data_IF_528217176923
#
_entry.id   IF_528217176923
#
_cell.length_a   1.000
_cell.length_b   1.000
_cell.length_c   1.000
_cell.angle_alpha   90.00
_cell.angle_beta   90.00
_cell.angle_gamma   90.00
#
_symmetry.space_group_name_H-M   'P 1'
#
loop_
_entity.id
_entity.type
_entity.pdbx_description
1 polymer ?
#
# COMPACT_ATOMS: atom_id res chain seq x y z
N UNK A 1 -31.92 -31.11 -23.34
CA UNK A 1 -32.35 -30.10 -22.42
C UNK A 1 -31.87 -30.44 -21.26
N UNK A 2 -30.52 -29.73 -20.85
CA UNK A 2 -29.72 -29.93 -19.85
C UNK A 2 -29.97 -28.42 -19.15
N UNK A 3 -30.73 -28.27 -18.28
CA UNK A 3 -30.97 -26.95 -17.49
C UNK A 3 -29.82 -27.63 -16.55
N UNK A 4 -28.47 -26.41 -17.33
CA UNK A 4 -27.42 -25.52 -16.22
C UNK A 4 -28.36 -24.72 -15.08
N UNK A 5 -28.30 -24.99 -13.95
CA UNK A 5 -28.41 -24.26 -12.30
C UNK A 5 -26.72 -24.00 -12.46
N UNK A 6 -27.10 -22.90 -13.12
CA UNK A 6 -25.68 -21.77 -12.20
C UNK A 6 -26.28 -21.70 -10.63
N UNK A 7 -25.64 -22.51 -10.21
CA UNK A 7 -25.69 -22.18 -9.15
C UNK A 7 -24.64 -20.50 -9.01
N UNK A 8 -26.28 -19.95 -7.53
CA UNK A 8 -25.30 -18.66 -7.41
C UNK A 8 -24.40 -18.54 -6.43
N UNK A 9 -23.35 -18.92 -6.87
CA UNK A 9 -21.89 -19.33 -6.04
C UNK A 9 -21.51 -17.80 -5.57
N UNK A 10 -21.99 -17.85 -3.93
CA UNK A 10 -21.98 -16.42 -3.20
C UNK A 10 -20.58 -16.71 -3.22
N UNK A 11 -19.80 -15.19 -3.57
CA UNK A 11 -18.68 -14.86 -3.18
C UNK A 11 -18.06 -14.78 -2.13
N UNK A 12 -16.84 -15.88 -1.73
CA UNK A 12 -15.93 -15.35 -0.97
C UNK A 12 -15.74 -14.53 0.42
N UNK A 13 -16.56 -14.11 1.41
CA UNK A 13 -16.22 -12.64 2.11
C UNK A 13 -14.86 -12.50 2.58
N UNK A 14 -14.36 -11.33 2.61
CA UNK A 14 -13.07 -10.75 3.06
C UNK A 14 -13.35 -9.25 3.38
N UNK A 15 -12.67 -9.14 4.41
CA UNK A 15 -12.70 -7.16 5.35
C UNK A 15 -11.64 -6.67 4.70
N UNK A 16 -11.62 -5.43 4.24
CA UNK A 16 -10.94 -4.09 4.23
C UNK A 16 -10.53 -3.46 5.37
N UNK A 17 -9.49 -3.11 5.98
CA UNK A 17 -9.44 -2.23 7.14
C UNK A 17 -8.61 -0.99 6.84
N UNK A 18 -8.67 0.34 5.87
CA UNK A 18 -8.02 1.06 5.22
C UNK A 18 -8.32 2.35 6.26
N UNK A 19 -7.53 3.54 5.59
CA UNK A 19 -7.41 4.91 6.51
C UNK A 19 -6.15 5.15 6.52
N UNK A 20 -5.77 6.88 7.08
CA UNK A 20 -4.80 7.88 6.85
C UNK A 20 -3.40 7.04 7.29
N UNK A 21 -2.47 7.19 7.85
CA UNK A 21 -1.35 7.18 8.43
C UNK A 21 -1.76 7.57 9.81
N UNK A 22 -1.18 7.03 10.77
CA UNK A 22 -1.50 7.08 12.27
C UNK A 22 -3.18 7.47 12.63
N UNK A 23 -3.98 6.70 11.91
CA UNK A 23 -5.23 6.84 12.17
C UNK A 23 -5.70 5.38 13.23
N UNK A 24 -4.96 4.69 13.40
CA UNK A 24 -4.96 3.52 14.20
C UNK A 24 -5.47 2.17 13.99
N UNK A 25 -5.23 1.88 12.74
CA UNK A 25 -5.72 1.07 11.86
C UNK A 25 -4.77 -0.67 12.56
N UNK A 26 -3.79 -0.24 12.64
CA UNK A 26 -3.44 -1.49 13.43
C UNK A 26 -3.35 -2.06 14.35
N UNK A 27 -3.94 -1.51 15.50
CA UNK A 27 -4.80 -1.44 16.76
C UNK A 27 -6.20 -2.20 16.85
N UNK A 28 -6.96 -1.74 15.10
CA UNK A 28 -8.48 -1.80 15.35
C UNK A 28 -7.95 -3.12 14.13
N UNK A 29 -7.28 -3.34 13.86
CA UNK A 29 -6.94 -4.82 12.87
C UNK A 29 -6.60 -5.85 13.76
N UNK A 30 -5.66 -6.11 14.17
CA UNK A 30 -5.08 -6.85 15.75
C UNK A 30 -6.42 -7.20 16.49
N UNK A 31 -7.43 -5.77 17.26
CA UNK A 31 -8.49 -6.55 17.44
C UNK A 31 -9.98 -7.38 16.86
N UNK A 32 -9.82 -6.65 15.83
CA UNK A 32 -11.08 -7.31 14.86
C UNK A 32 -10.64 -8.83 14.11
N UNK A 33 -9.43 -8.93 14.00
CA UNK A 33 -8.44 -10.08 13.17
C UNK A 33 -8.70 -11.47 14.88
N UNK A 34 -8.41 -11.00 15.46
CA UNK A 34 -8.45 -12.09 17.02
C UNK A 34 -10.28 -11.96 17.56
N UNK A 35 -11.15 -11.31 17.25
CA UNK A 35 -12.66 -11.26 17.32
C UNK A 35 -13.34 -11.88 16.24
N UNK A 36 -13.06 -12.17 15.17
CA UNK A 36 -13.61 -12.75 13.87
C UNK A 36 -13.18 -13.80 13.47
N UNK A 37 -11.47 -14.52 14.13
CA UNK A 37 -10.74 -15.63 13.83
C UNK A 37 -10.29 -15.34 12.15
N UNK A 38 -9.75 -14.31 11.67
CA UNK A 38 -8.80 -13.84 11.08
C UNK A 38 -7.91 -14.08 11.41
N UNK A 39 -7.23 -13.68 9.70
CA UNK A 39 -5.83 -13.31 9.59
C UNK A 39 -5.27 -12.09 8.47
N UNK A 40 -3.86 -11.36 8.47
CA UNK A 40 -3.99 -9.98 8.32
C UNK A 40 -3.36 -10.26 7.08
N UNK A 41 -3.44 -9.71 5.94
CA UNK A 41 -2.46 -8.95 4.68
C UNK A 41 -2.39 -7.66 4.72
N UNK A 42 -1.55 -7.03 4.58
CA UNK A 42 -0.90 -5.97 4.98
C UNK A 42 -1.15 -5.30 3.31
N UNK A 43 -1.56 -4.56 3.95
CA UNK A 43 -1.30 -3.46 2.22
C UNK A 43 -0.82 -2.04 2.31
N UNK A 44 0.38 -2.17 2.86
CA UNK A 44 1.13 -0.95 3.05
C UNK A 44 2.29 -1.64 2.53
N UNK A 45 3.00 -0.49 1.06
CA UNK A 45 3.91 -0.77 0.37
C UNK A 45 5.18 -0.18 1.10
N UNK A 46 5.37 0.11 2.62
CA UNK A 46 6.58 -0.01 3.09
C UNK A 46 6.98 -0.31 4.33
N UNK A 47 5.88 -1.22 4.60
CA UNK A 47 5.78 -2.12 5.58
C UNK A 47 6.25 -3.45 5.00
N UNK A 48 6.28 -3.66 3.45
CA UNK A 48 6.76 -5.30 3.19
C UNK A 48 8.47 -5.12 3.11
N UNK A 49 9.08 -4.14 3.35
CA UNK A 49 10.70 -3.91 3.30
C UNK A 49 10.89 -4.49 4.62
N UNK A 50 12.13 -5.52 4.18
CA UNK A 50 13.23 -5.90 6.31
C UNK A 50 13.79 -5.00 6.22
N UNK A 51 14.53 -5.30 7.67
CA UNK A 51 15.33 -3.69 7.92
C UNK A 51 14.85 -2.98 7.80
N UNK A 52 13.67 -2.12 7.36
CA UNK A 52 13.26 -0.89 7.68
C UNK A 52 11.58 -0.46 8.28
N UNK A 53 11.85 -1.31 10.05
CA UNK A 53 11.36 -1.00 10.83
C UNK A 53 10.70 -0.04 11.49
N UNK A 54 11.39 1.02 11.90
CA UNK A 54 11.37 2.39 12.56
C UNK A 54 10.31 3.64 11.72
N UNK A 55 11.11 3.83 10.32
CA UNK A 55 10.43 4.57 9.41
C UNK A 55 9.53 4.51 8.80
N UNK A 56 8.78 2.90 8.73
CA UNK A 56 8.11 2.53 8.21
C UNK A 56 6.88 2.39 9.31
N UNK A 57 7.34 2.85 10.68
CA UNK A 57 6.61 2.13 12.06
C UNK A 57 5.40 0.79 11.47
N UNK A 58 6.55 0.03 10.80
CA UNK A 58 6.13 -1.54 11.16
C UNK A 58 5.52 -2.17 12.38
N UNK A 59 4.46 -2.67 12.23
CA UNK A 59 4.19 -3.29 13.37
C UNK A 59 5.25 -4.07 13.84
N UNK A 60 5.67 -4.13 15.54
CA UNK A 60 6.62 -5.62 16.01
C UNK A 60 6.08 -6.22 16.10
N UNK A 61 6.56 -7.41 15.25
CA UNK A 61 6.06 -8.94 15.49
C UNK A 61 7.40 -9.79 14.88
N UNK A 62 6.88 -11.12 14.93
CA UNK A 62 8.26 -12.05 14.55
C UNK A 62 8.04 -13.25 13.88
N UNK A 63 8.34 -13.80 13.16
CA UNK A 63 8.75 -14.95 12.10
C UNK A 63 8.97 -16.18 12.95
N UNK A 64 7.80 -16.89 12.56
CA UNK A 64 7.22 -18.29 13.33
C UNK A 64 6.99 -19.35 12.26
N UNK A 65 7.69 -20.50 12.44
CA UNK A 65 7.64 -21.77 11.45
C UNK A 65 5.62 -21.57 11.67
N UNK A 66 4.95 -22.05 10.61
CA UNK A 66 3.86 -22.32 10.50
C UNK A 66 3.58 -23.39 9.67
N UNK A 67 3.72 -24.97 10.19
CA UNK A 67 3.78 -25.75 9.50
C UNK A 67 5.17 -25.93 8.60
N UNK A 68 5.05 -25.91 6.98
CA UNK A 68 6.57 -26.08 6.16
C UNK A 68 7.19 -24.10 6.09
N UNK A 69 6.50 -23.72 6.20
CA UNK A 69 6.58 -22.04 6.01
C UNK A 69 6.66 -20.87 7.11
N UNK A 70 7.71 -20.16 7.17
CA UNK A 70 7.84 -19.58 8.28
C UNK A 70 6.48 -18.03 7.29
N UNK A 71 5.88 -17.74 8.90
CA UNK A 71 5.01 -16.59 8.65
C UNK A 71 4.93 -15.84 9.79
N UNK A 72 4.86 -13.76 9.46
CA UNK A 72 5.11 -13.40 10.30
C UNK A 72 3.80 -13.17 11.20
N UNK A 73 4.27 -12.93 13.04
CA UNK A 73 3.08 -12.90 13.43
C UNK A 73 3.26 -11.68 14.73
N UNK A 74 2.11 -10.92 14.52
CA UNK A 74 2.25 -9.81 15.75
C UNK A 74 0.87 -10.66 16.69
N UNK A 75 1.77 -10.12 17.78
CA UNK A 75 1.17 -11.60 19.07
C UNK A 75 0.68 -12.80 18.29
N UNK A 76 -0.86 -13.55 18.46
CA UNK A 76 -0.96 -14.79 17.94
C UNK A 76 -1.81 -14.97 16.19
N UNK A 77 -1.82 -13.58 15.66
CA UNK A 77 -2.57 -13.28 14.76
C UNK A 77 -1.44 -13.09 13.42
N UNK A 78 -1.60 -14.36 12.42
CA UNK A 78 -0.66 -14.17 11.13
C UNK A 78 -0.64 -12.87 10.23
N UNK A 79 0.36 -12.31 9.97
CA UNK A 79 0.40 -11.19 9.11
C UNK A 79 1.16 -11.70 7.64
N UNK A 80 0.41 -11.51 6.31
CA UNK A 80 1.42 -11.90 5.29
C UNK A 80 1.67 -11.15 4.11
N UNK A 81 2.76 -10.41 3.69
CA UNK A 81 2.93 -9.25 2.81
C UNK A 81 3.58 -8.12 3.61
N UNK A 82 4.31 -8.86 4.74
CA UNK A 82 4.89 -7.73 5.40
C UNK A 82 6.11 -8.24 6.04
N UNK A 83 7.51 -7.47 6.21
CA UNK A 83 8.79 -7.40 6.24
C UNK A 83 9.69 -8.91 5.77
N UNK A 84 8.68 -8.82 4.19
CA UNK A 84 9.39 -9.89 3.69
C UNK A 84 10.69 -9.96 1.86
N UNK A 85 10.68 -8.57 1.78
CA UNK A 85 10.98 -8.09 0.83
C UNK A 85 12.65 -7.65 1.19
N UNK A 86 13.64 -7.66 0.25
CA UNK A 86 14.85 -6.61 0.25
C UNK A 86 14.53 -5.49 0.12
N UNK A 87 15.53 -4.62 0.70
CA UNK A 87 15.17 -2.91 0.34
C UNK A 87 15.61 -2.83 -1.36
N UNK A 88 16.49 -3.89 -1.72
CA UNK A 88 17.13 -3.49 -2.80
C UNK A 88 16.01 -3.67 -4.25
N UNK A 89 15.39 -4.74 -3.59
CA UNK A 89 14.18 -5.25 -4.56
C UNK A 89 13.28 -4.18 -4.67
N UNK A 90 12.14 -4.31 -5.92
CA UNK A 90 11.00 -3.75 -6.43
C UNK A 90 9.70 -4.60 -6.07
N UNK A 91 8.54 -3.78 -5.19
CA UNK A 91 7.23 -4.66 -5.61
C UNK A 91 6.04 -3.69 -6.15
N UNK A 92 5.46 -4.22 -7.00
CA UNK A 92 4.20 -3.73 -7.91
C UNK A 92 3.23 -3.76 -7.26
N UNK A 93 1.96 -2.69 -7.95
CA UNK A 93 0.73 -3.23 -7.21
C UNK A 93 0.23 -4.14 -8.13
N UNK A 94 0.74 -4.79 -9.41
CA UNK A 94 0.67 -5.72 -9.72
C UNK A 94 1.03 -7.45 -9.24
N UNK A 95 1.94 -7.29 -8.28
CA UNK A 95 2.89 -8.31 -7.43
C UNK A 95 1.86 -8.70 -6.42
N UNK A 96 1.25 -7.15 -6.22
CA UNK A 96 0.56 -7.03 -4.72
C UNK A 96 -0.84 -7.83 -4.80
N UNK A 97 -1.38 -7.22 -5.89
CA UNK A 97 -2.83 -7.73 -6.19
C UNK A 97 -2.96 -9.08 -6.07
N UNK A 98 -1.54 -9.95 -7.30
CA UNK A 98 -2.04 -11.64 -7.37
C UNK A 98 -1.10 -12.41 -5.89
N UNK A 99 -0.21 -12.01 -5.25
CA UNK A 99 0.00 -11.94 -3.86
C UNK A 99 -1.52 -12.14 -2.79
N UNK A 100 -2.27 -10.78 -2.83
CA UNK A 100 -3.28 -11.09 -2.11
C UNK A 100 -4.26 -11.49 -2.23
N UNK A 101 -4.32 -11.91 -3.49
CA UNK A 101 -5.38 -12.92 -3.95
C UNK A 101 -5.21 -14.49 -3.44
N UNK A 102 -3.41 -14.57 -3.92
CA UNK A 102 -2.76 -16.09 -3.20
C UNK A 102 -3.19 -16.11 -2.00
N UNK A 103 -2.84 -15.01 -0.85
CA UNK A 103 -3.44 -15.03 0.89
C UNK A 103 -4.55 -15.39 1.16
N UNK A 104 -5.51 -14.26 0.16
CA UNK A 104 -6.95 -14.65 0.54
C UNK A 104 -7.09 -16.27 0.68
N UNK A 105 -6.78 -16.71 -0.57
CA UNK A 105 -7.24 -17.83 -0.43
C UNK A 105 -6.43 -18.95 0.04
N UNK A 106 -5.86 -18.86 0.55
CA UNK A 106 -5.01 -19.39 1.21
C UNK A 106 -5.82 -19.27 2.86
N UNK A 107 -6.28 -18.25 3.37
CA UNK A 107 -7.00 -17.94 4.58
C UNK A 107 -8.01 -18.71 4.65
N UNK A 108 -8.86 -18.35 3.55
CA UNK A 108 -10.17 -19.41 3.52
C UNK A 108 -10.25 -20.64 3.43
N UNK A 109 -9.06 -21.25 3.06
CA UNK A 109 -8.90 -22.62 3.08
C UNK A 109 -8.58 -23.13 4.04
N UNK A 110 -8.30 -22.13 5.51
CA UNK A 110 -8.22 -22.34 6.98
C UNK A 110 -8.95 -22.50 7.68
N UNK A 111 -10.55 -21.70 6.94
CA UNK A 111 -11.57 -21.53 7.52
C UNK A 111 -11.65 -20.11 8.68
N UNK A 112 -10.92 -19.08 7.93
CA UNK A 112 -10.88 -17.92 8.55
C UNK A 112 -10.99 -16.82 8.09
N UNK A 113 -11.68 -15.67 8.28
CA UNK A 113 -11.54 -14.41 7.85
C UNK A 113 -10.42 -13.37 7.28
N UNK A 114 -10.32 -13.31 6.19
CA UNK A 114 -9.10 -12.50 5.56
C UNK A 114 -9.53 -11.03 5.94
N UNK A 115 -8.34 -10.53 6.33
CA UNK A 115 -8.30 -9.10 6.76
C UNK A 115 -7.26 -8.24 5.70
N UNK A 116 -7.87 -7.75 4.52
CA UNK A 116 -6.46 -6.59 3.89
C UNK A 116 -6.27 -4.85 4.75
N UNK A 117 -5.62 -5.01 5.46
CA UNK A 117 -5.15 -3.86 6.07
C UNK A 117 -4.11 -2.64 5.72
N UNK A 118 -4.24 -1.52 5.72
CA UNK A 118 -3.78 -0.80 4.87
C UNK A 118 -3.39 0.74 4.50
N UNK A 119 -2.72 1.65 4.06
CA UNK A 119 -2.87 2.62 3.46
C UNK A 119 -2.56 3.16 2.27
N UNK A 120 -2.18 2.09 1.40
CA UNK A 120 -1.57 2.42 0.31
C UNK A 120 -2.52 2.12 -1.07
N UNK A 121 -3.66 3.19 -1.32
CA UNK A 121 -4.30 3.41 -1.76
C UNK A 121 -4.52 2.55 -3.42
N UNK A 122 -3.40 2.42 -4.35
CA UNK A 122 -2.99 1.67 -5.40
C UNK A 122 -3.46 0.42 -5.30
N UNK A 123 -3.04 -0.03 -4.22
CA UNK A 123 -2.74 -1.44 -3.72
C UNK A 123 -4.59 -1.71 -3.11
N UNK A 124 -4.65 -1.46 -2.70
CA UNK A 124 -6.25 -1.56 -2.08
C UNK A 124 -7.24 -1.38 -3.15
N UNK A 125 -7.06 -0.50 -4.41
CA UNK A 125 -8.14 -0.25 -5.03
C UNK A 125 -7.64 -1.13 -5.68
N UNK A 126 -6.44 -1.60 -6.63
CA UNK A 126 -5.99 -2.70 -7.61
C UNK A 126 -6.84 -3.85 -7.07
N UNK A 127 -6.76 -4.55 -5.83
CA UNK A 127 -7.35 -5.67 -4.90
C UNK A 127 -8.63 -5.58 -5.45
N UNK A 128 -9.24 -4.67 -4.72
CA UNK A 128 -10.68 -4.37 -4.46
C UNK A 128 -11.84 -4.56 -6.18
N UNK A 129 -11.10 -3.88 -7.01
CA UNK A 129 -11.31 -3.78 -8.00
C UNK A 129 -11.08 -5.32 -9.30
N UNK A 130 -10.12 -6.08 -8.67
CA UNK A 130 -9.22 -6.80 -9.44
C UNK A 130 -8.74 -6.39 -11.04
N UNK A 131 -7.92 -5.30 -10.78
CA UNK A 131 -7.92 -4.81 -12.02
C UNK A 131 -6.71 -5.35 -12.43
N UNK A 132 -6.63 -5.54 -13.97
CA UNK A 132 -5.58 -6.15 -14.81
C UNK A 132 -4.92 -5.26 -15.24
N UNK A 133 -3.79 -5.28 -14.30
CA UNK A 133 -2.74 -4.44 -14.88
C UNK A 133 -1.47 -4.88 -15.56
N UNK A 134 -0.70 -4.08 -16.56
CA UNK A 134 0.17 -4.37 -17.57
C UNK A 134 1.56 -5.06 -16.86
N UNK A 135 1.76 -6.19 -16.73
CA UNK A 135 2.62 -7.04 -16.24
C UNK A 135 3.99 -6.56 -16.79
N UNK A 136 4.33 -5.45 -17.13
CA UNK A 136 5.56 -5.01 -17.99
C UNK A 136 6.68 -4.20 -16.95
N UNK A 137 7.69 -4.94 -16.60
CA UNK A 137 8.63 -4.93 -15.31
C UNK A 137 9.22 -3.48 -16.09
N UNK A 138 10.11 -2.55 -14.98
CA UNK A 138 10.64 -1.14 -15.11
C UNK A 138 11.95 -1.11 -15.81
N UNK A 139 12.26 -0.83 -17.57
CA UNK A 139 13.07 -0.80 -18.01
C UNK A 139 13.94 0.64 -17.31
N UNK A 140 15.00 0.37 -16.61
CA UNK A 140 15.88 1.55 -16.58
C UNK A 140 16.48 2.11 -17.49
N UNK A 141 17.02 1.08 -19.13
CA UNK A 141 17.82 2.09 -19.47
C UNK A 141 16.28 3.13 -20.32
N UNK A 142 15.04 2.69 -20.43
CA UNK A 142 14.44 3.40 -20.65
C UNK A 142 13.56 4.59 -20.38
N UNK A 143 13.27 4.55 -19.28
CA UNK A 143 13.19 5.39 -18.15
C UNK A 143 14.27 6.65 -17.78
N UNK A 144 15.41 6.23 -18.06
CA UNK A 144 16.97 7.41 -17.55
C UNK A 144 16.56 8.35 -19.13
N UNK A 145 16.17 7.65 -20.40
CA UNK A 145 16.29 8.13 -21.49
C UNK A 145 14.99 9.35 -21.32
N UNK A 146 14.30 8.42 -20.56
CA UNK A 146 12.54 9.86 -20.67
C UNK A 146 12.60 10.61 -19.56
N UNK A 147 13.62 10.43 -18.62
CA UNK A 147 13.90 11.58 -17.40
C UNK A 147 15.01 12.77 -17.69
N UNK A 148 14.98 12.72 -18.71
CA UNK A 148 15.76 13.83 -19.49
C UNK A 148 15.14 14.89 -20.42
N UNK A 149 13.89 14.21 -20.58
CA UNK A 149 12.77 14.79 -21.26
C UNK A 149 11.75 15.66 -20.38
N UNK A 150 11.44 16.81 -20.69
CA UNK A 150 10.14 17.71 -20.29
C UNK A 150 8.91 16.89 -20.31
N UNK A 151 8.02 17.24 -19.03
CA UNK A 151 6.76 16.57 -18.66
C UNK A 151 5.91 16.96 -20.60
N UNK A 152 6.26 17.95 -21.23
CA UNK A 152 5.26 18.41 -22.02
C UNK A 152 5.87 17.38 -23.54
N UNK A 153 6.81 17.35 -23.46
CA UNK A 153 7.67 16.20 -24.51
C UNK A 153 6.94 14.73 -24.00
N UNK A 154 7.14 14.63 -23.17
CA UNK A 154 6.60 13.19 -22.71
C UNK A 154 5.02 13.08 -23.43
N UNK A 155 4.13 14.39 -22.66
CA UNK A 155 2.86 14.29 -22.66
C UNK A 155 2.12 14.46 -24.34
N UNK A 156 3.15 14.82 -25.18
CA UNK A 156 3.03 15.16 -26.55
C UNK A 156 3.22 13.69 -27.40
N UNK A 157 4.31 12.46 -26.80
CA UNK A 157 4.72 11.58 -27.11
C UNK A 157 3.33 10.64 -26.56
N UNK A 158 2.93 10.69 -25.65
CA UNK A 158 1.79 9.80 -25.15
C UNK A 158 0.72 10.07 -25.91
N UNK A 159 0.18 11.55 -26.35
CA UNK A 159 -0.93 12.07 -27.25
C UNK A 159 -0.66 11.17 -28.43
N UNK A 160 0.25 10.45 -29.05
CA UNK A 160 0.45 9.49 -30.19
C UNK A 160 0.23 7.95 -30.11
N UNK A 161 0.84 7.74 -28.99
CA UNK A 161 0.85 6.72 -28.20
C UNK A 161 -0.24 5.77 -28.03
N UNK A 162 -0.92 6.78 -27.05
CA UNK A 162 -2.22 6.97 -26.06
C UNK A 162 -3.12 7.63 -25.80
N UNK A 163 -3.76 8.57 -26.85
CA UNK A 163 -4.74 9.20 -26.60
C UNK A 163 -5.56 9.54 -25.23
N UNK A 164 -5.84 8.90 -25.01
CA UNK A 164 -6.99 8.40 -23.83
C UNK A 164 -6.00 8.50 -22.62
N UNK A 165 -4.73 8.25 -22.19
CA UNK A 165 -3.74 8.21 -21.32
C UNK A 165 -3.66 9.47 -21.21
N UNK A 166 -3.06 10.08 -22.24
CA UNK A 166 -2.79 11.76 -22.18
C UNK A 166 -4.04 12.66 -21.57
N UNK A 167 -5.09 12.68 -22.10
CA UNK A 167 -6.20 13.11 -21.20
C UNK A 167 -6.55 12.78 -19.92
N UNK A 168 -6.18 11.93 -19.88
CA UNK A 168 -7.23 11.42 -17.72
C UNK A 168 -5.40 11.48 -17.12
N UNK A 169 -4.06 11.25 -17.70
CA UNK A 169 -3.02 11.14 -16.61
C UNK A 169 -2.62 12.44 -15.84
N UNK A 170 -2.38 12.51 -14.99
CA UNK A 170 -1.61 14.04 -13.82
C UNK A 170 -0.80 14.13 -14.88
N UNK A 171 -0.66 15.68 -15.94
CA UNK A 171 0.33 15.88 -16.48
C UNK A 171 1.45 16.22 -16.21
N UNK A 172 1.14 16.89 -14.72
CA UNK A 172 2.51 17.40 -14.01
C UNK A 172 3.00 16.41 -13.25
N UNK A 173 2.75 15.36 -13.56
CA UNK A 173 3.78 13.67 -12.86
C UNK A 173 4.22 13.21 -13.51
N UNK A 174 5.42 13.66 -13.49
CA UNK A 174 6.24 12.92 -14.96
C UNK A 174 6.32 11.30 -15.07
N UNK A 175 6.66 11.02 -13.44
CA UNK A 175 6.83 9.71 -13.31
C UNK A 175 5.47 8.75 -13.77
N UNK A 176 3.99 9.22 -13.70
CA UNK A 176 3.04 8.78 -14.32
C UNK A 176 3.04 9.00 -15.96
N UNK A 177 3.57 9.52 -16.54
CA UNK A 177 3.50 10.04 -17.85
C UNK A 177 5.02 8.85 -18.57
N UNK A 178 5.76 8.65 -17.83
CA UNK A 178 7.02 8.28 -18.08
C UNK A 178 6.55 6.77 -17.76
N UNK A 179 5.62 5.91 -17.31
CA UNK A 179 5.04 4.54 -16.61
C UNK A 179 4.23 4.45 -17.82
N UNK A 180 3.41 5.53 -18.40
CA UNK A 180 2.34 5.04 -19.24
C UNK A 180 2.96 5.31 -20.32
N UNK A 181 4.03 5.59 -20.96
CA UNK A 181 5.18 5.55 -22.14
C UNK A 181 5.65 4.27 -22.31
N UNK A 182 6.42 3.74 -21.15
CA UNK A 182 7.14 2.88 -20.62
C UNK A 182 6.60 1.67 -21.12
N UNK A 183 4.88 1.38 -20.66
CA UNK A 183 3.88 -0.04 -20.95
C UNK A 183 3.38 0.50 -22.51
N UNK A 184 3.14 1.24 -22.75
CA UNK A 184 3.24 1.13 -23.85
C UNK A 184 3.56 0.97 -25.26
N UNK A 185 5.06 1.13 -25.01
CA UNK A 185 6.11 1.26 -26.18
C UNK A 185 6.83 -0.26 -25.58
N UNK A 186 6.61 -0.99 -24.73
CA UNK A 186 7.20 -2.61 -24.51
C UNK A 186 6.42 -3.19 -24.55
N UNK A 187 5.03 -2.90 -24.57
CA UNK A 187 3.96 -3.93 -24.81
C UNK A 187 3.29 -3.74 -26.13
N UNK A 188 3.51 -2.67 -27.02
CA UNK A 188 3.33 -2.45 -28.44
C UNK A 188 1.59 -2.05 -27.82
N UNK A 189 0.96 -1.82 -27.12
CA UNK A 189 -0.51 -1.66 -26.87
C UNK A 189 -0.56 -0.34 -26.06
N UNK A 190 -1.52 0.35 -26.20
CA UNK A 190 -1.87 1.56 -25.25
C UNK A 190 -1.89 0.91 -23.99
N UNK A 191 -1.53 2.15 -22.92
CA UNK A 191 -1.39 2.13 -21.14
C UNK A 191 -2.96 1.54 -20.75
N UNK A 192 -3.86 2.54 -21.73
CA UNK A 192 -5.29 2.44 -21.70
C UNK A 192 -5.88 1.83 -21.31
N UNK A 193 -5.46 0.88 -22.59
CA UNK A 193 -6.76 -0.25 -22.92
C UNK A 193 -6.11 -1.81 -21.84
N UNK A 194 -4.61 -1.57 -21.11
CA UNK A 194 -4.62 -2.59 -20.23
C UNK A 194 -4.58 -2.49 -18.99
N UNK A 195 -5.72 -1.37 -18.28
CA UNK A 195 -6.46 -0.85 -17.47
C UNK A 195 -7.84 -0.97 -17.20
N UNK A 196 -8.20 -2.81 -17.27
CA UNK A 196 -9.03 -2.95 -16.98
C UNK A 196 -9.59 -3.77 -15.72
N UNK A 197 -10.81 -2.80 -15.25
CA UNK A 197 -11.80 -3.71 -13.97
C UNK A 197 -12.08 -5.18 -14.46
N UNK A 198 -11.42 -6.18 -13.47
CA UNK A 198 -12.06 -7.42 -13.81
C UNK A 198 -13.43 -7.73 -12.68
N UNK A 199 -13.68 -9.27 -13.12
CA UNK A 199 -15.02 -9.25 -12.29
C UNK A 199 -14.31 -9.72 -10.54
N UNK A 200 -15.50 -9.08 -10.03
CA UNK A 200 -15.03 -9.60 -8.56
C UNK A 200 -15.23 -10.61 -7.91
N UNK A 201 -14.00 -10.49 -7.55
CA UNK A 201 -13.42 -12.10 -6.88
C UNK A 201 -14.16 -12.58 -5.75
N UNK A 202 -14.19 -11.69 -4.94
CA UNK A 202 -14.92 -11.49 -3.35
C UNK A 202 -15.62 -11.13 -2.79
N UNK A 203 -17.15 -11.02 -2.05
CA UNK A 203 -17.62 -9.89 -1.45
C UNK A 203 -16.81 -9.49 -0.43
N UNK A 204 -16.32 -7.53 -0.71
CA UNK A 204 -15.49 -7.33 0.14
C UNK A 204 -16.42 -5.98 1.40
N UNK A 205 -16.14 -6.21 2.21
CA UNK A 205 -16.79 -5.06 3.10
C UNK A 205 -15.71 -4.21 3.35
N UNK A 206 -15.53 -2.89 2.64
CA UNK A 206 -14.37 -1.59 2.91
C UNK A 206 -14.60 -0.96 3.82
N UNK A 207 -14.06 -0.72 5.69
CA UNK A 207 -14.26 0.08 6.28
C UNK A 207 -12.96 1.06 6.23
N UNK A 208 -13.21 2.23 6.82
CA UNK A 208 -12.70 3.65 6.68
C UNK A 208 -12.29 3.64 8.47
N UNK A 209 -11.20 3.97 8.43
CA UNK A 209 -11.30 4.83 9.71
C UNK A 209 -11.02 6.17 9.48
N UNK A 210 -12.37 7.28 10.23
CA UNK A 210 -11.92 8.22 10.37
C UNK A 210 -11.90 9.30 11.27
N UNK A 211 -10.70 9.97 11.78
CA UNK A 211 -10.16 10.51 12.55
C UNK A 211 -10.20 12.27 12.50
N UNK A 212 -10.91 12.73 13.33
CA UNK A 212 -10.75 14.31 13.61
C UNK A 212 -9.10 14.55 13.07
N UNK A 213 -8.72 15.79 12.73
CA UNK A 213 -7.38 16.15 12.02
C UNK A 213 -6.61 16.45 12.89
N UNK A 214 -7.07 17.22 14.07
CA UNK A 214 -5.97 17.73 15.50
C UNK A 214 -5.62 16.52 15.95
N UNK A 215 -6.43 15.26 16.52
CA UNK A 215 -6.32 13.44 16.78
C UNK A 215 -5.17 13.22 15.84
N UNK A 216 -5.50 13.40 14.71
CA UNK A 216 -4.41 12.61 13.52
C UNK A 216 -2.92 13.32 13.37
N UNK A 217 -2.94 14.65 13.57
CA UNK A 217 -1.76 15.13 13.74
C UNK A 217 -1.39 14.98 14.93
N UNK A 218 -1.37 15.32 15.88
CA UNK A 218 -0.87 14.83 17.28
C UNK A 218 -0.21 13.22 17.41
N UNK A 219 -1.32 12.06 16.98
CA UNK A 219 -0.85 11.07 16.39
C UNK A 219 0.51 11.04 15.61
N UNK A 220 0.50 11.90 14.65
CA UNK A 220 1.56 11.85 13.10
C UNK A 220 2.84 12.26 14.13
N UNK A 221 3.25 13.65 15.30
CA UNK A 221 4.11 14.20 15.61
C UNK A 221 4.24 12.81 16.85
N UNK A 222 3.60 12.53 17.46
CA UNK A 222 3.64 11.61 18.90
C UNK A 222 5.05 10.30 18.14
N UNK A 223 4.18 9.48 16.81
CA UNK A 223 4.72 8.71 16.23
C UNK A 223 6.54 9.21 15.82
N UNK A 224 6.50 10.41 15.32
CA UNK A 224 7.78 11.01 14.55
C UNK A 224 8.91 10.97 15.81
N UNK A 225 8.21 11.23 16.79
CA UNK A 225 9.30 11.71 18.33
C UNK A 225 9.65 9.90 18.92
N UNK A 226 9.00 9.19 19.06
CA UNK A 226 8.83 7.79 18.83
C UNK A 226 10.10 6.94 18.55
N UNK A 227 9.73 7.61 17.03
CA UNK A 227 10.82 7.13 16.15
C UNK A 227 12.36 7.37 16.29
N UNK A 228 12.02 9.09 16.70
CA UNK A 228 13.26 9.48 17.28
C UNK A 228 13.79 8.52 18.41
N UNK A 229 13.33 8.14 19.02
CA UNK A 229 13.68 7.75 21.01
C UNK A 229 14.35 6.21 20.16
N UNK A 230 13.49 5.53 19.18
CA UNK A 230 13.86 4.21 18.93
C UNK A 230 14.93 3.99 18.11
N UNK A 231 15.62 5.42 17.29
CA UNK A 231 16.77 5.02 17.03
C UNK A 231 16.55 5.11 15.02
N UNK A 232 15.62 6.31 14.64
CA UNK A 232 15.44 6.12 13.05
C UNK A 232 16.91 6.41 12.28
N UNK A 233 17.63 7.71 13.16
CA UNK A 233 18.84 7.65 12.33
C UNK A 233 19.69 6.56 12.04
N UNK A 234 19.88 5.77 13.11
CA UNK A 234 21.23 4.48 13.59
C UNK A 234 20.26 3.55 12.22
N UNK A 235 18.52 3.48 12.09
CA UNK A 235 18.31 2.45 11.17
C UNK A 235 19.07 3.16 10.17
N UNK A 236 18.82 3.90 9.73
CA UNK A 236 18.77 4.49 8.19
C UNK A 236 20.47 4.51 7.95
N UNK A 237 21.33 4.91 8.61
CA UNK A 237 22.65 5.12 8.80
C UNK A 237 23.06 2.88 8.64
N UNK A 238 22.54 2.34 9.22
CA UNK A 238 22.56 1.05 8.72
C UNK A 238 22.43 0.66 7.47
N UNK A 239 21.44 1.10 7.06
CA UNK A 239 21.11 0.74 5.34
C UNK A 239 21.66 1.73 4.82
N UNK A 240 22.38 2.48 4.50
CA UNK A 240 23.28 3.13 3.87
C UNK A 240 24.90 2.69 3.95
N UNK A 241 25.28 2.11 5.47
CA UNK A 241 26.29 1.32 5.29
C UNK A 241 26.41 0.09 4.89
N UNK A 242 24.89 -1.00 4.61
CA UNK A 242 24.45 -2.15 3.76
C UNK A 242 24.39 -1.78 2.33
N UNK A 243 24.89 -0.71 1.68
CA UNK A 243 24.88 -0.14 0.60
C UNK A 243 23.67 0.10 -0.20
N UNK A 244 22.27 0.37 0.70
CA UNK A 244 20.86 0.42 0.19
C UNK A 244 21.10 2.62 0.03
N UNK A 245 20.91 2.85 -1.41
CA UNK A 245 21.39 4.09 -1.62
C UNK A 245 19.72 4.75 -1.66
N UNK A 246 20.06 6.33 -1.86
CA UNK A 246 19.03 6.68 -1.77
C UNK A 246 17.98 6.99 -3.21
N UNK A 247 19.09 6.51 -3.97
CA UNK A 247 17.57 6.18 -5.54
C UNK A 247 16.70 4.87 -5.08
N UNK A 248 16.78 4.28 -4.46
CA UNK A 248 15.61 3.42 -4.15
C UNK A 248 14.76 2.89 -3.92
N UNK A 249 13.69 2.65 -4.72
CA UNK A 249 12.43 3.03 -4.11
C UNK A 249 11.77 3.00 -2.84
N UNK A 250 12.19 1.96 -1.51
CA UNK A 250 12.65 1.59 -0.43
C UNK A 250 12.79 3.11 -0.14
N UNK A 251 14.03 3.47 -0.02
CA UNK A 251 14.52 4.83 0.50
C UNK A 251 14.09 5.96 0.50
N UNK A 252 12.98 6.06 -0.93
CA UNK A 252 12.04 7.11 -1.13
C UNK A 252 10.93 7.81 -0.79
N UNK A 253 10.59 6.64 0.19
CA UNK A 253 9.36 6.26 1.64
C UNK A 253 9.42 7.86 2.29
N UNK A 254 8.53 8.81 2.90
CA UNK A 254 8.14 9.43 3.61
C UNK A 254 8.57 8.48 5.05
N UNK A 255 9.57 9.08 5.97
CA UNK A 255 9.91 8.09 7.21
C UNK A 255 11.75 7.83 6.80
N UNK A 256 12.57 8.43 5.69
CA UNK A 256 13.69 7.90 5.20
C UNK A 256 14.02 8.90 4.67
N UNK A 257 13.54 9.75 3.77
CA UNK A 257 14.22 10.80 2.79
C UNK A 257 14.49 11.80 2.90
N UNK A 258 13.52 11.82 4.24
CA UNK A 258 14.46 13.32 4.88
C UNK A 258 15.14 13.93 5.71
N UNK A 259 15.95 12.42 5.91
CA UNK A 259 17.17 12.74 6.78
C UNK A 259 18.34 12.86 5.67
N UNK A 260 18.00 12.77 4.47
CA UNK A 260 19.07 12.66 3.41
C UNK A 260 20.35 13.83 4.00
N UNK A 261 19.71 15.03 3.73
CA UNK A 261 20.48 16.18 3.69
C UNK A 261 20.74 16.34 5.60
N UNK A 262 20.39 16.00 6.57
CA UNK A 262 20.55 16.07 7.90
C UNK A 262 22.20 14.50 7.96
N UNK A 263 22.12 13.43 7.11
CA UNK A 263 23.26 12.66 7.04
C UNK A 263 24.35 13.33 6.29
N UNK A 264 23.78 14.41 5.18
CA UNK A 264 25.35 14.76 4.32
C UNK A 264 25.38 16.38 4.95
N UNK A 265 25.07 16.22 6.39
CA UNK A 265 25.59 17.47 7.15
C UNK A 265 25.44 19.03 7.00
N UNK A 266 24.29 18.70 5.57
CA UNK A 266 23.62 20.41 5.19
C UNK A 266 22.26 20.67 6.09
N UNK A 267 21.60 19.80 6.89
CA UNK A 267 21.10 20.70 8.06
C UNK A 267 20.75 19.89 9.02
N UNK A 268 19.99 20.15 10.12
CA UNK A 268 20.28 20.23 11.76
C UNK A 268 19.20 18.62 11.80
N UNK A 269 18.88 17.78 12.86
CA UNK A 269 17.86 16.78 12.99
C UNK A 269 16.26 17.20 13.23
N UNK A 270 16.80 18.85 13.74
CA UNK A 270 15.47 19.25 13.86
C UNK A 270 14.45 19.70 12.50
N UNK A 271 14.99 20.24 11.89
CA UNK A 271 15.13 20.74 10.64
C UNK A 271 14.64 19.33 9.68
N UNK A 272 15.24 18.51 9.93
CA UNK A 272 15.04 16.73 9.50
C UNK A 272 13.68 16.72 9.60
N UNK A 273 13.20 16.64 11.31
CA UNK A 273 12.01 16.24 12.22
C UNK A 273 10.65 17.34 11.23
N UNK A 274 11.23 18.76 11.64
CA UNK A 274 9.83 18.87 11.02
C UNK A 274 9.26 19.47 9.30
N UNK A 275 10.72 18.82 8.57
CA UNK A 275 10.04 18.27 7.12
C UNK A 275 9.06 17.23 7.09
N UNK A 276 9.87 16.18 7.60
CA UNK A 276 8.74 14.81 8.27
C UNK A 276 7.36 15.08 8.73
N UNK A 277 7.65 15.42 9.61
CA UNK A 277 5.69 15.79 10.19
C UNK A 277 4.94 17.03 8.75
N UNK A 278 5.72 17.66 8.83
CA UNK A 278 5.11 18.50 7.20
C UNK A 278 4.78 17.39 6.34
N UNK A 279 5.69 16.76 5.92
CA UNK A 279 5.09 15.03 4.78
C UNK A 279 4.27 14.52 5.04
N UNK A 280 4.48 13.72 6.39
CA UNK A 280 3.55 12.56 6.75
C UNK A 280 1.99 13.49 6.98
N UNK A 281 1.91 14.80 7.28
CA UNK A 281 0.50 15.25 7.56
C UNK A 281 0.13 15.42 5.77
N UNK A 282 1.07 16.24 4.69
CA UNK A 282 0.83 16.39 3.40
C UNK A 282 0.49 14.69 3.01
N UNK A 283 1.13 13.86 3.11
CA UNK A 283 0.73 12.31 2.65
C UNK A 283 0.02 11.29 3.36
N UNK A 284 -0.86 11.87 4.88
CA UNK A 284 -2.12 11.34 5.33
C UNK A 284 -3.32 12.21 4.71
N UNK A 285 -3.38 13.00 4.18
CA UNK A 285 -4.08 14.00 3.48
C UNK A 285 -4.43 13.42 2.17
N UNK A 286 -3.57 13.14 1.46
CA UNK A 286 -3.55 12.55 0.00
C UNK A 286 -4.05 10.76 -0.03
N UNK A 287 -3.93 10.17 0.78
CA UNK A 287 -4.61 9.22 1.51
C UNK A 287 -6.31 9.24 1.61
N UNK A 288 -6.68 10.12 2.11
CA UNK A 288 -8.00 10.39 2.65
C UNK A 288 -8.69 11.21 1.42
N UNK A 289 -7.63 11.83 0.72
CA UNK A 289 -8.23 12.45 -1.28
C UNK A 289 -8.57 11.14 -1.62
N UNK A 290 -7.82 10.25 -2.00
CA UNK A 290 -7.58 8.69 -2.65
C UNK A 290 -8.51 7.98 -2.16
N UNK A 291 -9.00 8.28 -0.66
CA UNK A 291 -9.99 7.15 -0.20
C UNK A 291 -11.53 7.20 -0.62
N UNK A 292 -11.25 9.03 -0.50
CA UNK A 292 -12.99 9.53 -0.54
C UNK A 292 -13.67 9.07 -1.88
N UNK A 293 -12.74 9.27 -2.80
CA UNK A 293 -13.38 8.60 -4.38
C UNK A 293 -14.29 7.51 -4.20
N UNK A 294 -14.18 6.33 -3.30
CA UNK A 294 -14.71 5.41 -3.69
C UNK A 294 -15.99 5.17 -2.14
N UNK A 295 -17.32 5.14 -2.91
CA UNK A 295 -18.39 5.59 -2.19
C UNK A 295 -18.67 3.81 -1.05
N UNK A 296 -18.15 2.74 -1.83
CA UNK A 296 -18.64 1.57 -0.89
C UNK A 296 -17.86 1.43 0.51
N UNK A 297 -16.67 2.83 0.94
CA UNK A 297 -16.18 2.83 2.03
C UNK A 297 -16.95 3.10 3.18
N UNK A 298 -17.42 1.87 4.19
CA UNK A 298 -18.17 2.85 5.19
C UNK A 298 -17.32 3.15 6.33
N UNK A 299 -17.32 4.40 6.30
CA UNK A 299 -16.34 5.37 7.37
C UNK A 299 -16.80 4.85 9.13
N UNK A 300 -15.98 4.72 9.71
CA UNK A 300 -16.38 4.32 11.26
C UNK A 300 -15.35 5.42 11.95
N UNK A 301 -15.79 5.75 13.13
CA UNK A 301 -15.03 6.37 13.93
C UNK A 301 -14.58 5.99 15.57
N UNK A 302 -15.31 4.55 15.19
CA UNK A 302 -14.84 3.53 16.45
C UNK A 302 -14.86 2.33 15.93
N UNK A 303 -13.58 1.51 17.05
CA UNK A 303 -13.69 0.07 16.53
C UNK A 303 -14.62 -0.44 17.01
N UNK A 304 -15.80 -0.14 17.89
CA UNK A 304 -17.38 -0.84 18.13
C UNK A 304 -18.21 -0.74 16.89
N UNK A 305 -17.96 0.43 15.65
CA UNK A 305 -19.05 0.36 14.99
C UNK A 305 -18.68 -0.46 13.90
N UNK A 306 -16.96 -0.35 13.59
CA UNK A 306 -16.51 -1.13 12.45
C UNK A 306 -17.28 -2.48 12.96
N UNK A 307 -17.00 -3.19 14.42
CA UNK A 307 -17.12 -4.95 14.71
C UNK A 307 -18.85 -4.75 14.25
N UNK A 308 -19.90 -3.85 14.42
CA UNK A 308 -21.29 -3.99 14.01
C UNK A 308 -21.37 -4.52 12.58
N UNK A 309 -20.31 -3.02 11.80
CA UNK A 309 -20.46 -3.37 10.82
C UNK A 309 -20.27 -5.01 9.47
N UNK A 310 -19.02 -5.53 10.26
CA UNK A 310 -18.27 -6.82 10.03
C UNK A 310 -20.08 -7.92 10.78
N UNK A 311 -20.47 -7.94 11.83
CA UNK A 311 -21.32 -8.76 12.20
C UNK A 311 -22.36 -8.68 11.44
N UNK A 312 -22.87 -7.54 10.82
CA UNK A 312 -23.95 -7.70 9.97
C UNK A 312 -23.57 -7.91 8.45
N UNK A 313 -22.20 -7.81 8.26
CA UNK A 313 -22.15 -8.24 6.69
C UNK A 313 -21.80 -9.75 6.96
N UNK A 314 -20.94 -10.79 7.90
CA UNK A 314 -20.93 -11.98 7.93
C UNK A 314 -22.32 -12.40 8.30
N UNK A 315 -23.51 -11.82 8.60
CA UNK A 315 -25.24 -12.57 8.50
C UNK A 315 -25.67 -12.80 7.59
N UNK A 316 -25.26 -11.95 6.19
CA UNK A 316 -25.85 -11.57 5.02
C UNK A 316 -25.20 -12.71 4.20
#
# INVERSE_FOLDING_TARGET
MKNQHTENKQLPKLVVILGQTASGKTDWSLYLAKKFNGEIISADSRQIFKKMDIGTAKTPGEWRWDGFKKTYYVGDIPHYLIDFLDPGKYFTSAEFHDQAIKYTKLIHGKNKLPFVVGGTGMYIQSFVDNYKMPRIAPNKKLRRSFEEKSEMELLEWLKQVDPISAEIIDQKNKRRLIRALEVSILSGEPFSSQQKMGEPLFNILQIGIKKEKEDLHQNIERRIDEMVKLGIVEEIKSLLKQKYSWDLPSMSGVGYRQFREHLEGKETLEQALEKLKKETKHFAKKQMTWFKRDQRICWSETVEDAEKLIEDFLKK
#
